data_IF_047518101845
#
_entry.id   IF_047518101845
#
_cell.length_a   1.000
_cell.length_b   1.000
_cell.length_c   1.000
_cell.angle_alpha   90.00
_cell.angle_beta   90.00
_cell.angle_gamma   90.00
#
_symmetry.space_group_name_H-M   'P 1'
#
loop_
_entity.id
_entity.type
_entity.pdbx_description
1 polymer ?
#
# COMPACT_ATOMS: atom_id res chain seq x y z
N UNK A 1 -26.71 -16.61 4.38
CA UNK A 1 -27.24 -17.05 3.27
C UNK A 1 -26.29 -16.47 1.99
N UNK A 2 -25.70 -17.40 1.49
CA UNK A 2 -24.42 -16.98 0.43
C UNK A 2 -25.07 -16.38 -0.76
N UNK A 3 -24.77 -15.54 -1.57
CA UNK A 3 -25.52 -15.19 -2.63
C UNK A 3 -24.53 -16.22 -3.47
N UNK A 4 -25.39 -16.81 -4.63
CA UNK A 4 -24.29 -17.13 -5.55
C UNK A 4 -23.85 -16.64 -6.61
N UNK A 5 -24.12 -15.53 -6.72
CA UNK A 5 -23.65 -14.36 -8.16
C UNK A 5 -22.46 -13.69 -7.65
N UNK A 6 -22.21 -13.82 -6.08
CA UNK A 6 -21.40 -12.76 -5.68
C UNK A 6 -19.75 -13.57 -6.09
N UNK A 7 -19.06 -12.56 -7.12
CA UNK A 7 -17.70 -13.33 -7.70
C UNK A 7 -16.90 -13.43 -6.83
N UNK A 8 -16.27 -15.16 -7.33
CA UNK A 8 -15.30 -15.72 -6.49
C UNK A 8 -13.81 -14.65 -6.09
N UNK A 9 -13.69 -13.57 -6.68
CA UNK A 9 -12.34 -12.87 -5.98
C UNK A 9 -12.71 -11.81 -5.37
N UNK A 10 -14.46 -11.82 -5.32
CA UNK A 10 -14.78 -11.05 -3.72
C UNK A 10 -14.80 -11.70 -2.64
N UNK A 11 -15.20 -13.27 -2.65
CA UNK A 11 -15.16 -13.84 -1.49
C UNK A 11 -13.76 -14.05 -1.12
N UNK A 12 -12.98 -14.39 -2.28
CA UNK A 12 -11.60 -14.27 -1.96
C UNK A 12 -11.16 -13.33 -1.51
N UNK A 13 -11.22 -12.04 -2.02
CA UNK A 13 -10.86 -10.85 -0.75
C UNK A 13 -11.34 -10.29 0.72
N UNK A 14 -12.77 -11.33 0.82
CA UNK A 14 -13.33 -11.12 1.87
C UNK A 14 -12.87 -11.65 3.21
N UNK A 15 -12.32 -13.32 2.76
CA UNK A 15 -11.41 -14.68 3.50
C UNK A 15 -9.94 -13.46 3.84
N UNK A 16 -9.44 -12.59 2.64
CA UNK A 16 -8.00 -12.44 2.72
C UNK A 16 -8.32 -11.20 3.75
N UNK A 17 -9.27 -10.01 3.86
CA UNK A 17 -9.71 -9.54 4.67
C UNK A 17 -9.73 -9.69 6.19
N UNK A 18 -10.85 -10.67 6.44
CA UNK A 18 -10.80 -11.88 8.02
C UNK A 18 -9.44 -12.13 8.47
N UNK A 19 -8.93 -12.59 7.40
CA UNK A 19 -7.40 -12.87 7.52
C UNK A 19 -6.15 -12.14 7.95
N UNK A 20 -6.42 -11.21 7.40
CA UNK A 20 -5.40 -9.97 7.95
C UNK A 20 -6.14 -9.43 9.19
N UNK A 21 -7.30 -9.54 9.78
CA UNK A 21 -7.94 -9.04 10.97
C UNK A 21 -6.98 -9.87 11.85
N UNK A 22 -7.46 -11.20 11.38
CA UNK A 22 -6.80 -12.50 12.39
C UNK A 22 -5.55 -12.19 13.24
N UNK A 23 -4.64 -12.05 11.76
CA UNK A 23 -3.21 -11.51 12.35
C UNK A 23 -2.91 -10.74 13.05
N UNK A 24 -3.76 -9.93 12.83
CA UNK A 24 -3.29 -8.91 14.23
C UNK A 24 -3.91 -8.82 15.59
N UNK A 25 -5.04 -9.84 16.03
CA UNK A 25 -5.73 -10.06 16.89
C UNK A 25 -4.83 -11.37 17.53
N UNK A 26 -4.70 -12.24 16.35
CA UNK A 26 -3.88 -13.33 17.47
C UNK A 26 -2.51 -14.37 15.98
N UNK A 27 -1.60 -13.29 16.59
CA UNK A 27 -0.17 -13.74 15.15
C UNK A 27 0.19 -14.60 14.77
N UNK A 28 0.03 -15.51 16.02
CA UNK A 28 0.28 -16.90 16.19
C UNK A 28 -0.96 -17.70 14.97
N UNK A 29 -1.48 -17.37 14.18
CA UNK A 29 -2.01 -18.02 13.07
C UNK A 29 -1.66 -17.74 11.57
N UNK A 30 -1.28 -16.71 11.15
CA UNK A 30 0.27 -16.55 10.70
C UNK A 30 1.40 -17.57 10.65
N UNK A 31 1.76 -18.14 11.93
CA UNK A 31 2.60 -18.60 12.43
C UNK A 31 2.31 -20.35 11.73
N UNK A 32 1.13 -20.74 12.28
CA UNK A 32 0.41 -22.48 12.17
C UNK A 32 0.42 -22.27 10.39
N UNK A 33 -0.03 -21.41 9.49
CA UNK A 33 -0.12 -20.91 8.13
C UNK A 33 1.08 -21.10 7.64
N UNK A 34 2.11 -20.32 8.26
CA UNK A 34 3.42 -20.65 7.32
C UNK A 34 4.36 -22.21 7.77
N UNK A 35 3.74 -23.12 8.97
CA UNK A 35 4.33 -24.18 9.17
C UNK A 35 3.79 -25.35 8.08
N UNK A 36 2.43 -24.95 8.19
CA UNK A 36 1.64 -25.90 7.26
C UNK A 36 2.32 -25.68 5.82
N UNK A 37 2.33 -24.05 5.55
CA UNK A 37 2.75 -23.65 4.30
C UNK A 37 4.30 -24.98 4.05
N UNK A 38 5.23 -24.22 4.67
CA UNK A 38 6.71 -25.15 4.95
C UNK A 38 5.91 -26.86 4.64
N UNK A 39 5.22 -27.52 5.09
CA UNK A 39 5.32 -28.89 5.24
C UNK A 39 5.51 -29.14 4.15
N UNK A 40 3.75 -28.73 3.13
CA UNK A 40 3.36 -29.21 1.80
C UNK A 40 4.48 -28.41 1.45
N UNK A 41 5.15 -27.71 0.92
CA UNK A 41 6.16 -26.99 0.04
C UNK A 41 7.29 -28.14 0.30
N UNK A 42 7.64 -28.88 1.54
CA UNK A 42 8.61 -30.20 1.85
C UNK A 42 8.33 -31.12 0.49
N UNK A 43 6.47 -31.53 1.33
CA UNK A 43 5.99 -32.61 0.52
C UNK A 43 5.94 -32.26 -0.86
N UNK A 44 6.15 -31.18 -1.32
CA UNK A 44 5.56 -31.31 -2.75
C UNK A 44 4.29 -31.15 -3.00
N UNK A 45 3.14 -31.02 -2.19
CA UNK A 45 1.87 -30.77 -2.78
C UNK A 45 1.14 -29.52 -2.89
N UNK A 46 1.68 -29.00 -2.78
CA UNK A 46 1.04 -27.19 -3.22
C UNK A 46 1.78 -26.26 -2.76
N UNK A 47 2.06 -25.08 -3.60
CA UNK A 47 2.29 -23.88 -3.41
C UNK A 47 1.05 -22.74 -3.05
N UNK A 48 1.87 -22.65 -1.44
CA UNK A 48 1.10 -21.39 -0.68
C UNK A 48 1.24 -19.75 -1.42
N UNK A 49 0.82 -18.89 -1.44
CA UNK A 49 0.96 -17.52 -1.91
C UNK A 49 0.23 -16.61 -0.97
N UNK A 50 1.53 -16.36 0.27
CA UNK A 50 1.04 -15.16 0.96
C UNK A 50 1.01 -13.68 0.05
N UNK A 51 0.20 -12.95 0.32
CA UNK A 51 -0.11 -11.70 -0.11
C UNK A 51 -0.15 -11.04 1.01
N UNK A 52 0.53 -9.80 1.62
CA UNK A 52 0.23 -8.53 2.36
C UNK A 52 0.70 -7.01 1.92
N UNK A 53 0.19 -5.97 1.69
CA UNK A 53 0.84 -4.97 2.11
C UNK A 53 0.71 -4.21 3.22
N UNK A 54 1.38 -5.00 4.45
CA UNK A 54 2.17 -4.90 5.74
C UNK A 54 3.66 -5.23 5.77
N UNK A 55 4.36 -4.51 6.19
CA UNK A 55 5.48 -4.73 6.58
C UNK A 55 5.54 -5.73 7.57
N UNK A 56 4.81 -5.68 8.51
CA UNK A 56 4.57 -6.12 10.07
C UNK A 56 4.43 -7.68 9.84
N UNK A 57 3.63 -8.34 9.00
CA UNK A 57 3.02 -9.39 8.73
C UNK A 57 4.74 -9.98 7.83
N UNK A 58 4.86 -9.14 6.70
CA UNK A 58 6.51 -9.53 6.33
C UNK A 58 7.58 -9.66 7.39
N UNK A 59 7.91 -8.94 8.20
CA UNK A 59 8.94 -9.03 9.19
C UNK A 59 8.69 -10.43 9.92
N UNK A 60 7.48 -10.80 10.64
CA UNK A 60 6.90 -11.78 11.50
C UNK A 60 7.18 -13.26 10.17
N UNK A 61 7.15 -12.95 9.37
CA UNK A 61 7.10 -13.92 8.61
C UNK A 61 8.85 -14.29 8.01
N UNK A 62 9.71 -13.33 8.01
CA UNK A 62 11.23 -13.64 7.85
C UNK A 62 12.10 -14.16 9.34
N UNK A 63 11.03 -14.08 10.47
CA UNK A 63 11.46 -14.10 11.84
C UNK A 63 11.72 -15.88 12.01
N UNK A 64 10.83 -16.17 11.15
CA UNK A 64 10.36 -17.69 11.11
C UNK A 64 11.19 -18.92 10.30
N UNK A 65 11.69 -19.56 11.08
CA UNK A 65 12.16 -21.19 10.32
C UNK A 65 11.79 -21.51 9.26
N UNK A 66 10.44 -21.63 9.00
CA UNK A 66 9.73 -21.46 7.67
C UNK A 66 9.89 -20.78 6.60
N UNK A 67 10.65 -19.41 7.07
CA UNK A 67 10.76 -18.56 5.67
C UNK A 67 12.14 -19.42 4.64
N UNK A 68 12.44 -20.24 5.59
CA UNK A 68 13.54 -20.77 4.38
C UNK A 68 13.07 -21.24 3.16
N UNK A 69 11.91 -21.83 2.94
CA UNK A 69 10.84 -22.48 2.00
C UNK A 69 10.71 -20.73 1.21
N UNK A 70 10.78 -19.80 1.54
CA UNK A 70 10.01 -18.75 0.92
C UNK A 70 11.02 -18.41 0.02
N UNK A 71 10.47 -17.49 -1.19
CA UNK A 71 11.43 -17.20 -2.22
C UNK A 71 12.09 -15.84 -1.71
N UNK A 72 13.74 -16.12 -1.19
CA UNK A 72 14.26 -15.29 -0.99
C UNK A 72 14.22 -13.61 -1.13
N UNK A 73 13.52 -13.43 -1.71
CA UNK A 73 13.12 -11.82 -2.14
C UNK A 73 11.52 -12.16 -2.43
N UNK A 74 10.66 -11.42 -1.86
CA UNK A 74 9.18 -11.22 -2.18
C UNK A 74 9.19 -10.64 -3.86
N UNK A 75 8.19 -11.23 -4.02
CA UNK A 75 7.46 -10.07 -5.17
C UNK A 75 6.94 -9.34 -4.85
N UNK A 76 7.25 -8.58 -4.90
CA UNK A 76 6.78 -6.53 -4.76
C UNK A 76 5.64 -6.23 -5.75
N UNK A 77 4.71 -6.34 -5.37
CA UNK A 77 3.64 -5.31 -6.42
C UNK A 77 3.30 -3.95 -6.22
N UNK A 78 4.12 -3.27 -6.88
CA UNK A 78 4.67 -1.83 -6.57
C UNK A 78 3.15 -1.22 -7.54
N UNK A 79 3.47 0.30 -7.79
CA UNK A 79 2.73 1.12 -8.58
C UNK A 79 2.84 1.02 -9.97
N UNK A 80 1.64 1.35 -11.15
CA UNK A 80 2.05 0.89 -12.51
C UNK A 80 3.22 1.64 -13.41
N UNK A 81 4.23 1.44 -14.09
CA UNK A 81 4.89 1.80 -14.74
C UNK A 81 3.91 3.16 -15.34
N UNK A 82 4.87 4.38 -15.85
CA UNK A 82 3.91 5.23 -16.71
C UNK A 82 3.20 5.33 -17.65
N UNK A 83 4.14 4.00 -18.66
CA UNK A 83 3.38 3.44 -19.66
C UNK A 83 2.00 2.14 -19.74
N UNK A 84 2.12 1.33 -18.34
CA UNK A 84 1.03 0.54 -18.08
C UNK A 84 -0.11 1.48 -17.43
N UNK A 85 0.59 2.31 -16.67
CA UNK A 85 -0.92 3.83 -16.39
C UNK A 85 -1.53 4.19 -17.32
N UNK A 86 -0.81 4.60 -18.37
CA UNK A 86 -1.33 4.93 -19.89
C UNK A 86 -2.33 4.30 -20.57
N UNK A 87 -1.96 2.79 -20.65
CA UNK A 87 -2.58 1.65 -21.43
C UNK A 87 -3.81 1.16 -20.53
N UNK A 88 -3.97 1.66 -19.12
CA UNK A 88 -4.86 1.29 -18.35
C UNK A 88 -5.81 2.11 -18.44
N UNK A 89 -5.41 3.72 -18.37
CA UNK A 89 -5.84 4.92 -18.86
C UNK A 89 -7.14 4.73 -20.64
N UNK A 90 -6.21 4.35 -21.46
CA UNK A 90 -6.58 4.18 -23.21
C UNK A 90 -7.41 3.00 -23.08
N UNK A 91 -7.18 2.29 -22.80
CA UNK A 91 -7.49 0.45 -23.13
C UNK A 91 -8.58 0.13 -22.23
N UNK A 92 -7.96 0.16 -21.17
CA UNK A 92 -9.42 -0.44 -20.19
C UNK A 92 -10.55 0.72 -19.22
N UNK A 93 -10.13 1.91 -19.27
CA UNK A 93 -11.01 3.46 -19.15
C UNK A 93 -11.49 4.01 -20.10
N UNK A 94 -10.73 3.51 -21.24
CA UNK A 94 -11.36 4.14 -22.25
C UNK A 94 -10.98 5.63 -22.54
N UNK A 95 -10.47 6.42 -21.96
CA UNK A 95 -10.01 7.60 -21.78
C UNK A 95 -8.74 7.82 -22.70
N UNK A 96 -9.38 8.79 -24.18
CA UNK A 96 -8.20 9.31 -24.95
C UNK A 96 -7.61 10.22 -24.76
N UNK A 97 -8.44 10.95 -24.17
CA UNK A 97 -7.28 12.36 -23.51
C UNK A 97 -7.04 12.94 -22.27
N UNK A 98 -6.36 13.42 -21.92
CA UNK A 98 -5.60 13.90 -20.96
C UNK A 98 -5.10 12.56 -19.89
N UNK A 99 -4.76 11.73 -20.57
CA UNK A 99 -4.13 10.52 -20.08
C UNK A 99 -3.37 10.93 -18.92
N UNK A 100 -2.45 11.64 -19.99
CA UNK A 100 -0.97 12.20 -19.11
C UNK A 100 -1.26 13.52 -17.94
N UNK A 101 -2.14 14.26 -18.16
CA UNK A 101 -2.28 15.10 -17.02
C UNK A 101 -3.26 13.91 -15.67
N UNK A 102 -3.98 13.13 -15.90
CA UNK A 102 -4.46 11.97 -14.80
C UNK A 102 -3.21 11.36 -14.26
N UNK A 103 -2.33 10.86 -14.64
CA UNK A 103 -1.22 10.09 -14.60
C UNK A 103 -0.46 11.19 -13.63
N UNK A 104 0.15 12.19 -14.18
CA UNK A 104 0.67 13.16 -13.38
C UNK A 104 0.32 13.56 -12.15
N UNK A 105 -1.11 13.46 -11.80
CA UNK A 105 -2.09 14.11 -10.91
C UNK A 105 -1.70 13.13 -9.61
N UNK A 106 -1.95 11.92 -10.07
CA UNK A 106 -1.83 10.54 -9.14
C UNK A 106 -0.78 9.16 -9.16
N UNK A 107 -0.07 9.26 -10.33
CA UNK A 107 1.51 8.57 -10.41
C UNK A 107 0.69 7.16 -10.94
N UNK A 108 1.12 5.99 -10.84
CA UNK A 108 1.42 4.68 -11.10
C UNK A 108 0.35 3.89 -10.28
N UNK A 109 -0.34 4.68 -8.77
CA UNK A 109 -1.23 3.97 -8.07
C UNK A 109 -2.55 3.38 -8.39
N UNK A 110 -2.99 1.96 -8.82
CA UNK A 110 -4.24 1.51 -9.62
C UNK A 110 -5.22 2.17 -9.05
N UNK A 111 -5.45 2.16 -7.53
CA UNK A 111 -7.11 2.60 -7.05
C UNK A 111 -7.74 3.90 -7.30
N UNK A 112 -5.99 4.70 -7.13
CA UNK A 112 -5.94 6.50 -7.26
C UNK A 112 -6.44 6.74 -8.73
N UNK A 113 -5.59 5.91 -9.67
CA UNK A 113 -6.10 5.98 -10.85
C UNK A 113 -7.29 5.82 -11.53
N UNK A 114 -7.52 4.59 -10.97
CA UNK A 114 -9.11 4.33 -11.05
C UNK A 114 -10.25 5.41 -10.84
N UNK A 115 -10.33 6.23 -9.24
CA UNK A 115 -10.76 6.82 -9.11
C UNK A 115 -10.88 8.44 -9.52
N UNK A 116 -9.55 8.66 -9.81
CA UNK A 116 -9.52 10.01 -11.25
C UNK A 116 -10.22 9.80 -12.59
N UNK A 117 -10.03 8.49 -12.74
CA UNK A 117 -10.52 8.12 -14.31
C UNK A 117 -12.16 7.84 -13.90
N UNK A 118 -12.77 6.96 -12.68
CA UNK A 118 -14.00 7.63 -12.48
C UNK A 118 -15.00 8.96 -12.77
N UNK A 119 -14.44 9.82 -12.15
CA UNK A 119 -14.64 11.64 -11.86
C UNK A 119 -14.16 12.07 -13.23
N UNK A 120 -13.13 11.87 -14.09
CA UNK A 120 -13.22 12.26 -15.28
C UNK A 120 -14.44 11.45 -15.82
N UNK A 121 -14.76 10.38 -16.43
CA UNK A 121 -16.21 9.57 -16.96
C UNK A 121 -17.15 10.41 -16.67
N UNK A 122 -17.44 10.67 -15.17
CA UNK A 122 -18.56 10.78 -14.94
C UNK A 122 -18.71 12.72 -15.34
N UNK A 123 -17.95 13.23 -16.30
CA UNK A 123 -17.95 14.67 -16.62
C UNK A 123 -17.33 15.93 -15.47
N UNK A 124 -16.63 15.14 -14.58
CA UNK A 124 -15.92 16.53 -13.55
C UNK A 124 -14.55 16.71 -14.26
N UNK A 125 -14.48 18.35 -14.58
CA UNK A 125 -13.38 18.83 -15.07
C UNK A 125 -12.07 18.56 -14.57
N UNK A 126 -11.31 18.48 -14.90
CA UNK A 126 -10.22 17.81 -14.31
C UNK A 126 -9.28 18.79 -13.44
N UNK A 127 -9.75 20.23 -12.98
CA UNK A 127 -9.01 21.16 -12.22
C UNK A 127 -10.21 21.04 -11.07
N UNK A 128 -10.99 20.50 -10.86
CA UNK A 128 -11.92 19.90 -9.80
C UNK A 128 -11.50 18.71 -9.17
N UNK A 129 -11.27 17.81 -10.28
CA UNK A 129 -10.38 16.69 -9.40
C UNK A 129 -9.19 16.90 -8.55
N UNK A 130 -8.89 17.41 -9.31
CA UNK A 130 -6.80 18.18 -8.78
C UNK A 130 -7.37 18.60 -7.39
N UNK A 131 -8.61 19.71 -6.87
CA UNK A 131 -8.84 19.89 -6.22
C UNK A 131 -9.54 19.04 -4.87
N UNK A 132 -10.21 18.41 -5.47
CA UNK A 132 -10.82 17.09 -4.88
C UNK A 132 -9.26 16.35 -4.01
N UNK A 133 -8.24 15.84 -4.85
CA UNK A 133 -7.22 15.02 -4.56
C UNK A 133 -6.45 16.34 -3.78
N UNK A 134 -5.95 17.51 -3.54
CA UNK A 134 -5.61 18.51 -2.89
C UNK A 134 -6.13 18.13 -1.11
N UNK A 135 -7.58 18.38 -1.51
CA UNK A 135 -8.25 18.35 -0.30
C UNK A 135 -8.01 16.84 0.45
N UNK A 136 -8.26 16.28 -0.50
CA UNK A 136 -7.91 14.71 0.40
C UNK A 136 -6.27 14.34 0.61
N UNK A 137 -5.62 14.83 0.18
CA UNK A 137 -4.10 14.94 0.86
C UNK A 137 -3.64 15.75 1.89
N UNK A 138 -4.55 16.88 1.98
CA UNK A 138 -4.92 17.77 3.00
C UNK A 138 -5.81 17.46 4.40
N UNK A 139 -6.42 16.60 4.20
CA UNK A 139 -6.88 15.80 5.56
C UNK A 139 -6.03 14.59 6.08
N UNK A 140 -5.66 13.53 5.11
CA UNK A 140 -4.21 12.66 4.98
C UNK A 140 -3.66 13.26 5.88
N UNK A 141 -2.77 14.36 5.99
CA UNK A 141 -1.84 14.79 6.45
C UNK A 141 -2.26 15.99 8.18
N UNK A 142 -3.69 16.22 7.98
CA UNK A 142 -3.90 16.58 9.04
C UNK A 142 -4.49 15.37 10.52
N UNK A 143 -4.61 14.05 9.60
CA UNK A 143 -4.69 13.08 10.66
C UNK A 143 -3.68 12.20 10.89
N UNK A 144 -2.48 12.63 9.84
CA UNK A 144 -0.95 12.29 10.23
C UNK A 144 -0.65 13.60 11.50
N UNK A 145 -1.12 14.39 11.85
CA UNK A 145 -0.63 15.37 12.59
C UNK A 145 0.62 15.86 12.00
N UNK A 146 1.00 16.48 10.55
CA UNK A 146 1.71 17.14 9.78
C UNK A 146 1.67 17.99 9.42
N UNK A 147 0.53 19.21 9.51
CA UNK A 147 0.46 20.65 9.27
C UNK A 147 1.08 21.27 10.38
N UNK A 148 1.30 22.29 9.44
CA UNK A 148 2.15 23.01 10.75
C UNK A 148 1.53 23.55 12.18
N UNK A 149 2.71 23.22 12.73
CA UNK A 149 2.24 23.45 14.34
C UNK A 149 1.73 22.12 14.90
N UNK A 150 1.44 20.88 13.89
CA UNK A 150 1.44 19.87 14.40
C UNK A 150 2.21 19.14 15.06
N UNK A 151 2.35 17.57 15.81
CA UNK A 151 3.50 16.71 16.34
C UNK A 151 4.36 16.60 15.55
N UNK A 152 3.94 16.32 14.57
CA UNK A 152 4.74 15.48 13.43
C UNK A 152 5.82 16.27 12.43
N UNK A 153 5.01 17.83 12.30
CA UNK A 153 5.38 18.66 11.68
C UNK A 153 7.09 18.58 11.10
N UNK A 154 7.96 18.73 11.43
CA UNK A 154 9.16 18.93 11.23
C UNK A 154 9.51 17.74 10.94
N UNK A 155 9.38 16.46 11.81
CA UNK A 155 9.74 14.92 11.13
C UNK A 155 8.98 14.55 9.93
N UNK A 156 7.72 14.76 9.58
CA UNK A 156 7.42 14.45 8.68
C UNK A 156 7.99 15.39 7.10
N UNK A 157 7.95 16.89 7.53
CA UNK A 157 8.93 17.46 6.36
C UNK A 157 10.01 16.70 5.68
N UNK A 158 10.60 16.47 7.02
CA UNK A 158 12.19 15.63 6.38
C UNK A 158 12.11 14.34 5.62
N UNK A 159 11.17 13.70 6.32
CA UNK A 159 10.67 12.22 5.93
C UNK A 159 9.78 13.13 4.31
N UNK A 160 9.06 13.50 4.39
CA UNK A 160 8.19 13.84 2.59
C UNK A 160 9.86 14.69 1.73
N UNK A 161 10.37 15.33 2.21
CA UNK A 161 11.68 16.09 1.16
C UNK A 161 12.69 14.54 0.83
N UNK A 162 12.97 14.18 1.51
CA UNK A 162 13.64 12.94 1.85
C UNK A 162 13.21 12.07 0.62
N UNK A 163 11.90 11.44 0.76
CA UNK A 163 11.12 10.24 -0.23
C UNK A 163 10.59 11.10 -1.74
N UNK A 164 10.74 12.74 -1.53
CA UNK A 164 10.62 13.50 -2.73
C UNK A 164 11.92 13.06 -3.95
N UNK A 165 12.93 13.44 -3.39
CA UNK A 165 13.82 13.32 -3.86
C UNK A 165 14.46 11.74 -4.34
N UNK A 166 14.54 10.67 -3.42
CA UNK A 166 14.93 9.63 -3.73
C UNK A 166 14.24 8.63 -3.70
N UNK A 167 12.77 8.79 -3.78
CA UNK A 167 11.70 8.37 -3.71
C UNK A 167 11.21 6.90 -2.84
N UNK A 168 12.53 6.90 -2.19
CA UNK A 168 12.59 5.51 -1.19
C UNK A 168 13.37 6.09 0.12
N UNK A 169 13.11 5.43 1.09
CA UNK A 169 13.83 6.29 2.59
C UNK A 169 14.04 4.73 3.02
N UNK A 170 15.62 5.04 3.64
CA UNK A 170 16.36 3.94 4.48
C UNK A 170 15.51 3.85 5.63
N UNK A 171 15.39 2.79 6.34
CA UNK A 171 15.00 2.41 7.41
C UNK A 171 15.28 3.01 8.69
N UNK A 172 16.96 3.30 8.57
CA UNK A 172 17.03 3.56 9.80
C UNK A 172 17.28 5.04 9.73
N UNK A 173 17.27 5.68 8.57
CA UNK A 173 17.30 7.21 8.14
C UNK A 173 15.77 7.56 8.88
N UNK A 174 14.78 7.02 8.25
CA UNK A 174 13.23 6.77 8.71
C UNK A 174 13.07 7.33 10.20
N UNK A 175 14.16 5.61 11.01
CA UNK A 175 13.60 5.96 12.29
C UNK A 175 14.49 7.17 13.09
N UNK A 176 15.53 7.74 12.72
CA UNK A 176 16.55 8.82 12.88
C UNK A 176 15.16 9.95 12.92
N UNK A 177 14.33 10.40 12.37
CA UNK A 177 13.38 11.42 11.81
C UNK A 177 12.34 11.17 12.62
N UNK A 178 11.98 9.87 13.43
CA UNK A 178 10.89 9.65 14.24
C UNK A 178 12.00 9.64 15.66
N UNK A 179 12.58 9.43 16.22
CA UNK A 179 13.13 10.11 17.45
C UNK A 179 14.13 11.11 17.56
N UNK A 180 13.78 12.04 16.93
CA UNK A 180 14.52 13.33 16.71
C UNK A 180 13.88 14.42 18.10
N UNK A 181 12.61 13.87 18.79
CA UNK A 181 11.93 14.67 19.81
C UNK A 181 12.29 13.71 21.31
N UNK A 182 12.81 12.86 21.26
CA UNK A 182 13.48 12.57 22.58
C UNK A 182 14.13 13.20 23.54
N UNK A 183 15.21 14.12 22.31
CA UNK A 183 16.59 14.36 23.48
C UNK A 183 16.30 16.21 23.70
N UNK A 184 14.90 16.75 23.19
CA UNK A 184 14.84 18.03 23.38
C UNK A 184 13.97 19.00 24.71
N UNK A 185 14.89 17.92 26.22
CA UNK A 185 14.11 18.90 27.13
C UNK A 185 15.35 18.07 28.00
N UNK A 186 16.43 19.17 28.39
CA UNK A 186 17.25 19.38 29.62
C UNK A 186 16.73 20.06 30.23
N UNK A 187 16.17 19.81 31.05
CA UNK A 187 15.66 20.99 32.39
C UNK A 187 17.56 21.44 33.03
#
# INVERSE_FOLDING_TARGET
MDDPDEPMWYRALEAFKRGAELVHENPKILDILQDDAKKNADDQIYIAVFVSSENAVLRRMESRSSWSRAKKSPLEIGDLSKEESIKYLTEKRKINEKTEELYKLVGGRILELKEVANDFLAGCLIEEIKKKKLYETKTKFESAKLLKNQKYHEAGKQVINALLTSKEIDSDVFRKFSQMKRNTMKF
#
